data_IF_914087826311
#
_entry.id   IF_914087826311
#
_cell.length_a   1.000
_cell.length_b   1.000
_cell.length_c   1.000
_cell.angle_alpha   90.00
_cell.angle_beta   90.00
_cell.angle_gamma   90.00
#
_symmetry.space_group_name_H-M   'P 1'
#
loop_
_entity.id
_entity.type
_entity.pdbx_description
1 polymer ?
#
# COMPACT_ATOMS: atom_id res chain seq x y z
N UNK A 1 13.00 10.57 -9.04
CA UNK A 1 12.65 9.42 -9.80
C UNK A 1 11.41 9.69 -11.06
N UNK A 2 10.16 9.61 -10.87
CA UNK A 2 8.64 9.78 -11.24
C UNK A 2 8.56 10.96 -11.90
N UNK A 3 8.60 11.61 -10.85
CA UNK A 3 8.22 13.02 -10.75
C UNK A 3 9.56 13.83 -11.91
N UNK A 4 10.62 13.45 -12.40
CA UNK A 4 11.32 14.04 -12.95
C UNK A 4 11.06 13.46 -14.67
N UNK A 5 10.35 12.12 -14.47
CA UNK A 5 9.99 11.32 -15.56
C UNK A 5 9.07 12.07 -16.14
N UNK A 6 7.68 12.22 -15.10
CA UNK A 6 6.60 13.28 -15.55
C UNK A 6 6.51 14.62 -15.93
N UNK A 7 8.22 15.15 -16.01
CA UNK A 7 8.27 16.65 -16.80
C UNK A 7 8.62 16.72 -17.94
N UNK A 8 9.10 15.18 -18.30
CA UNK A 8 8.90 14.42 -20.23
C UNK A 8 7.71 13.67 -20.87
N UNK A 9 7.51 13.45 -19.79
CA UNK A 9 6.40 12.31 -19.99
C UNK A 9 4.69 12.16 -19.20
N UNK A 10 3.72 12.23 -20.03
CA UNK A 10 2.52 12.03 -18.67
C UNK A 10 1.93 10.70 -18.30
N UNK A 11 2.77 10.47 -17.34
CA UNK A 11 2.55 9.03 -16.63
C UNK A 11 1.10 9.17 -16.05
N UNK A 12 0.51 10.08 -16.07
CA UNK A 12 -1.22 10.17 -15.51
C UNK A 12 -2.12 9.36 -16.28
N UNK A 13 -2.14 9.04 -18.16
CA UNK A 13 -2.80 8.11 -18.81
C UNK A 13 -2.42 7.02 -18.96
N UNK A 14 -1.18 6.43 -18.00
CA UNK A 14 -0.77 4.98 -18.42
C UNK A 14 -1.59 4.13 -17.14
N UNK A 15 -2.66 4.62 -16.11
CA UNK A 15 -3.10 3.49 -15.79
C UNK A 15 -2.48 2.19 -14.73
N UNK A 16 -1.23 2.92 -14.08
CA UNK A 16 -0.32 2.16 -13.48
C UNK A 16 -0.58 2.10 -11.77
N UNK A 17 0.37 1.31 -11.34
CA UNK A 17 0.48 1.21 -9.91
C UNK A 17 1.70 0.69 -9.59
N UNK A 18 2.38 1.24 -8.83
CA UNK A 18 3.51 0.34 -7.59
C UNK A 18 2.81 -0.63 -6.41
N UNK A 19 3.44 -1.60 -6.93
CA UNK A 19 3.02 -3.06 -6.01
C UNK A 19 3.63 -2.90 -4.30
N UNK A 20 3.06 -3.44 -3.46
CA UNK A 20 3.20 -4.07 -2.58
C UNK A 20 3.40 -2.77 -1.12
N UNK A 21 2.57 -1.74 -1.69
CA UNK A 21 2.69 -0.20 -0.64
C UNK A 21 2.46 -0.48 0.54
N UNK A 22 3.51 -1.52 1.30
CA UNK A 22 2.90 -1.37 3.35
C UNK A 22 3.29 -0.14 3.59
N UNK A 23 3.71 0.47 3.52
CA UNK A 23 4.12 2.32 4.11
C UNK A 23 4.37 3.34 2.97
N UNK A 24 3.71 4.28 3.72
CA UNK A 24 3.81 5.46 3.09
C UNK A 24 3.35 6.96 3.38
N UNK A 25 4.04 7.95 3.82
CA UNK A 25 3.95 9.26 4.09
C UNK A 25 2.71 10.02 3.93
N UNK A 26 2.00 11.17 4.06
CA UNK A 26 0.89 11.71 3.18
C UNK A 26 1.26 12.63 2.46
N UNK A 27 2.42 12.75 2.37
CA UNK A 27 3.32 13.58 1.64
C UNK A 27 3.67 12.64 0.42
N UNK A 28 4.24 11.40 0.33
CA UNK A 28 4.73 10.49 -0.91
C UNK A 28 3.18 10.33 -1.09
N UNK A 29 1.61 10.12 -0.81
CA UNK A 29 0.72 9.68 -1.13
C UNK A 29 -0.14 10.36 -2.00
N UNK A 30 0.13 11.88 -2.03
CA UNK A 30 -0.18 13.33 -2.15
C UNK A 30 0.76 13.20 -3.41
N UNK A 31 1.91 13.21 -3.73
CA UNK A 31 2.63 12.90 -4.41
C UNK A 31 2.64 11.48 -5.57
N UNK A 32 2.04 10.76 -4.76
CA UNK A 32 1.43 9.54 -6.26
C UNK A 32 -0.09 10.02 -6.95
N UNK A 33 -0.61 10.87 -6.18
CA UNK A 33 -2.06 10.80 -6.67
C UNK A 33 -1.84 12.37 -7.56
N UNK A 34 -0.95 13.20 -7.52
CA UNK A 34 -0.64 13.96 -8.45
C UNK A 34 -0.16 13.47 -9.72
N UNK A 35 0.74 12.33 -9.81
CA UNK A 35 1.18 11.51 -10.87
C UNK A 35 0.21 10.58 -11.40
N UNK A 36 -1.16 10.50 -11.22
CA UNK A 36 -2.38 9.34 -11.53
C UNK A 36 -1.99 8.00 -11.33
N UNK A 37 -1.51 7.91 -9.81
CA UNK A 37 -0.63 6.31 -9.56
C UNK A 37 -1.76 5.63 -8.67
N UNK A 38 -1.92 4.83 -8.69
CA UNK A 38 -2.56 3.46 -8.09
C UNK A 38 -1.67 2.66 -7.53
N UNK A 39 -1.92 1.92 -6.06
CA UNK A 39 -0.90 1.14 -5.61
C UNK A 39 -1.93 0.05 -5.24
N UNK A 40 -1.07 -1.10 -4.66
CA UNK A 40 -1.42 -2.35 -4.11
C UNK A 40 -0.99 -2.28 -3.14
N UNK A 41 -1.68 -3.30 -2.15
CA UNK A 41 -1.52 -3.60 -0.55
C UNK A 41 -1.97 -5.06 -1.23
N UNK A 42 -0.77 -6.17 -0.77
CA UNK A 42 -0.93 -7.63 -0.59
C UNK A 42 -0.92 -7.66 0.90
N UNK A 43 -1.08 -9.12 1.26
CA UNK A 43 -1.03 -9.46 2.86
C UNK A 43 0.56 -9.43 3.65
N UNK A 44 1.44 -8.97 3.31
CA UNK A 44 2.39 -8.71 3.45
C UNK A 44 2.44 -8.17 5.13
N UNK A 45 1.65 -6.92 5.33
CA UNK A 45 1.40 -6.06 6.60
C UNK A 45 0.39 -7.18 7.75
N UNK A 46 -0.10 -8.25 7.11
CA UNK A 46 -1.38 -8.70 7.98
C UNK A 46 -0.24 -10.16 8.45
N UNK A 47 1.02 -10.45 7.56
CA UNK A 47 1.48 -11.55 8.25
C UNK A 47 3.14 -11.30 8.78
N UNK A 48 3.71 -10.58 8.34
CA UNK A 48 5.11 -9.46 8.64
C UNK A 48 5.20 -7.90 9.39
N UNK A 49 3.81 -7.70 10.17
CA UNK A 49 3.69 -6.19 10.54
C UNK A 49 4.37 -6.39 11.29
N UNK A 50 5.21 -6.87 12.20
CA UNK A 50 6.50 -6.66 13.14
C UNK A 50 7.68 -6.82 12.33
N UNK A 51 8.34 -7.31 11.31
CA UNK A 51 9.10 -6.83 10.84
C UNK A 51 9.09 -6.20 9.61
N UNK A 52 7.72 -5.55 9.04
CA UNK A 52 7.94 -4.50 8.57
C UNK A 52 8.09 -3.35 9.65
N UNK A 53 8.11 -3.06 10.62
CA UNK A 53 7.81 -2.09 12.05
C UNK A 53 8.81 -2.02 11.94
N UNK A 54 10.02 -3.38 12.49
CA UNK A 54 11.77 -3.37 12.58
C UNK A 54 12.75 -3.00 11.34
N UNK A 55 11.90 -2.90 9.72
CA UNK A 55 12.74 -2.63 8.73
C UNK A 55 12.40 -1.38 8.74
N UNK A 56 11.79 -0.56 9.39
CA UNK A 56 11.49 0.74 8.41
C UNK A 56 11.51 1.93 10.36
N UNK A 57 11.61 2.84 9.77
CA UNK A 57 12.09 4.13 10.66
C UNK A 57 10.77 3.92 11.71
N UNK A 58 11.38 4.56 13.46
CA UNK A 58 10.27 5.10 13.77
C UNK A 58 9.23 5.64 13.65
N UNK A 59 7.74 5.77 13.70
CA UNK A 59 6.78 6.26 12.92
C UNK A 59 6.24 6.25 11.68
N UNK A 60 7.11 5.13 10.98
CA UNK A 60 6.99 5.03 9.21
C UNK A 60 5.55 4.06 9.44
N UNK A 61 5.69 2.66 10.43
CA UNK A 61 4.77 2.38 10.29
C UNK A 61 3.18 2.57 10.95
N UNK A 62 2.86 3.58 11.36
CA UNK A 62 2.10 3.77 12.60
C UNK A 62 0.98 4.05 11.95
N UNK A 63 0.63 4.12 10.29
CA UNK A 63 -0.60 3.95 9.38
C UNK A 63 -0.57 3.21 8.36
N UNK A 64 0.09 2.13 8.87
CA UNK A 64 0.33 0.90 7.76
C UNK A 64 -0.03 -0.45 7.95
N UNK A 65 -1.30 -0.43 6.89
CA UNK A 65 -1.19 0.03 5.56
C UNK A 65 -1.68 1.39 4.88
N UNK A 66 -1.21 2.46 4.30
CA UNK A 66 -2.37 3.61 4.34
C UNK A 66 -3.59 3.68 3.61
N UNK A 67 -4.26 2.62 3.94
CA UNK A 67 -5.51 2.45 2.69
C UNK A 67 -6.34 3.50 2.77
N UNK A 68 -7.16 4.25 4.18
CA UNK A 68 -8.19 4.95 4.77
C UNK A 68 -7.70 6.45 4.02
N UNK A 69 -6.26 6.30 4.72
CA UNK A 69 -5.77 8.17 4.24
C UNK A 69 -5.73 7.90 2.39
N UNK A 70 -5.23 7.06 2.03
CA UNK A 70 -5.17 7.06 0.69
C UNK A 70 -6.51 7.44 -0.37
N UNK A 71 -7.29 6.42 0.42
CA UNK A 71 -8.79 6.74 -0.28
C UNK A 71 -9.07 7.96 0.41
N UNK A 72 -9.20 8.55 1.29
CA UNK A 72 -9.40 9.86 2.23
C UNK A 72 -8.76 11.02 0.75
N UNK A 73 -7.76 11.02 0.10
CA UNK A 73 -6.97 11.80 -0.86
C UNK A 73 -7.40 11.12 -2.27
N UNK A 74 -8.40 10.80 -2.45
CA UNK A 74 -8.78 10.34 -3.83
C UNK A 74 -7.83 8.90 -4.37
N UNK A 75 -6.94 8.66 -3.96
CA UNK A 75 -6.07 7.74 -4.60
C UNK A 75 -6.91 6.59 -4.96
N UNK A 76 -6.57 5.55 -6.19
CA UNK A 76 -6.91 4.45 -6.45
C UNK A 76 -6.12 3.09 -5.54
N UNK A 77 -6.74 2.37 -4.70
CA UNK A 77 -5.88 1.26 -4.11
C UNK A 77 -6.51 0.35 -4.61
N UNK A 78 -5.57 -0.97 -4.49
CA UNK A 78 -6.11 -2.46 -4.67
C UNK A 78 -5.92 -3.14 -3.38
N UNK A 79 -6.52 -4.33 -2.63
CA UNK A 79 -6.35 -5.45 -1.73
C UNK A 79 -6.05 -6.00 -2.82
N UNK A 80 -4.83 -7.10 -2.49
CA UNK A 80 -4.61 -8.76 -3.25
C UNK A 80 -3.97 -10.09 -1.87
N UNK A 81 -3.62 -10.78 -2.62
CA UNK A 81 -3.11 -11.82 -1.39
C UNK A 81 -1.84 -11.87 -1.88
N UNK A 82 -1.05 -11.73 -3.11
CA UNK A 82 0.54 -11.98 -3.27
C UNK A 82 0.57 -13.53 -3.38
N UNK A 83 -0.49 -15.17 -3.66
CA UNK A 83 -0.19 -16.02 -3.45
C UNK A 83 0.27 -16.36 -4.72
N UNK A 84 0.75 -17.37 -4.10
CA UNK A 84 1.25 -18.14 -2.75
C UNK A 84 2.84 -17.85 -2.41
N UNK A 85 2.99 -17.03 -2.64
CA UNK A 85 4.62 -16.08 -2.15
C UNK A 85 4.81 -15.70 -0.94
N UNK A 86 3.62 -14.88 -0.27
CA UNK A 86 3.41 -13.70 0.81
C UNK A 86 1.74 -14.45 1.50
N UNK A 87 0.83 -14.61 0.58
CA UNK A 87 -0.64 -14.50 0.84
C UNK A 87 -1.53 -16.17 0.30
N UNK A 88 -2.38 -16.22 0.98
CA UNK A 88 -3.08 -17.88 0.61
C UNK A 88 -4.05 -17.16 -0.31
N UNK A 89 -4.47 -18.66 -1.08
CA UNK A 89 -5.21 -17.91 -2.21
C UNK A 89 -6.75 -17.22 -2.02
N UNK A 90 -6.73 -17.94 -1.04
CA UNK A 90 -8.36 -17.34 -0.37
C UNK A 90 -8.50 -15.76 -0.21
N UNK A 91 -9.30 -14.69 -0.86
CA UNK A 91 -9.48 -13.19 -0.97
C UNK A 91 -10.02 -12.90 0.94
N UNK A 92 -10.75 -14.00 1.48
CA UNK A 92 -11.58 -13.58 2.52
C UNK A 92 -10.34 -12.72 4.13
N UNK A 93 -9.36 -13.33 4.27
CA UNK A 93 -8.31 -12.95 4.78
C UNK A 93 -7.68 -11.35 4.52
N UNK A 94 -7.62 -11.64 3.52
CA UNK A 94 -7.26 -9.87 2.72
C UNK A 94 -7.92 -9.08 2.99
N UNK A 95 -9.64 -9.19 2.70
CA UNK A 95 -10.64 -8.57 3.08
C UNK A 95 -10.88 -8.14 4.27
N UNK A 96 -10.88 -8.92 5.27
CA UNK A 96 -11.14 -9.08 6.73
C UNK A 96 -9.87 -8.17 7.23
N UNK A 97 -8.74 -8.19 6.64
CA UNK A 97 -7.63 -7.46 7.49
C UNK A 97 -7.75 -5.98 6.27
N UNK A 98 -8.19 -5.61 5.72
CA UNK A 98 -8.34 -4.42 5.58
C UNK A 98 -9.86 -3.48 6.37
N UNK A 99 -10.74 -4.52 6.61
CA UNK A 99 -11.56 -3.84 7.42
C UNK A 99 -11.02 -3.91 8.77
N UNK A 100 -10.68 -4.66 8.78
CA UNK A 100 -10.21 -4.48 10.65
C UNK A 100 -8.76 -3.75 11.15
N UNK A 101 -7.79 -3.81 10.21
CA UNK A 101 -6.68 -3.72 10.41
C UNK A 101 -5.59 -4.72 11.34
N UNK A 102 -6.37 -5.37 11.30
CA UNK A 102 -5.50 -6.43 12.70
C UNK A 102 -4.95 -7.44 11.80
N UNK A 103 -3.45 -7.76 12.17
CA UNK A 103 -2.67 -8.51 11.76
C UNK A 103 -2.62 -10.13 12.33
N UNK A 104 -2.32 -10.96 11.48
CA UNK A 104 -2.27 -12.00 12.17
C UNK A 104 -1.44 -12.31 13.59
N UNK A 105 -1.94 -12.91 14.68
CA UNK A 105 -1.24 -12.99 16.07
C UNK A 105 -2.17 -11.49 16.59
N UNK A 106 -3.29 -10.10 16.05
CA UNK A 106 -4.08 -9.84 17.05
C UNK A 106 -3.52 -8.59 17.19
N UNK A 107 -1.85 -8.52 16.11
CA UNK A 107 -1.36 -6.91 16.33
C UNK A 107 -1.98 -5.90 15.16
#
# INVERSE_FOLDING_TARGET
IFEQVAQQYDLRSLRWSIAHLNTGSPQTLERMRKLGLAYTVQMGPYFEGLAIRDANPPGATDNSPPVRLALDKGLVVAGGTDSTRIGIAGVWHAIEYHITGIASGGS
#
